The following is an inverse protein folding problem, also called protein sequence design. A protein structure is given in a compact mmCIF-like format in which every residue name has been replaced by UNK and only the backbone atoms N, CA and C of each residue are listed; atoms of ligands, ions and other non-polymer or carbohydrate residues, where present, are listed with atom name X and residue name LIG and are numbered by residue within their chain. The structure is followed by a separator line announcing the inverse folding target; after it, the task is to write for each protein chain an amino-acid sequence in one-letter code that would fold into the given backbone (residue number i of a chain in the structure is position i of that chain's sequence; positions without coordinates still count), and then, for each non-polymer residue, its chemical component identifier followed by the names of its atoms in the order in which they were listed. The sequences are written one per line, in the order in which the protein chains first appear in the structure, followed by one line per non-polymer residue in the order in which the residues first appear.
data_IF_281075517731
#
_entry.id   IF_281075517731
#
_cell.length_a   1.000
_cell.length_b   1.000
_cell.length_c   1.000
_cell.angle_alpha   90.00
_cell.angle_beta   90.00
_cell.angle_gamma   90.00
#
_symmetry.space_group_name_H-M   'P 1'
#
loop_
_entity.id
_entity.type
_entity.pdbx_description
1 polymer ?
#
# COMPACT_ATOMS: atom_id res chain seq x y z
N UNK A 1 -3.70 -18.73 -35.50
CA UNK A 1 -4.32 -19.80 -34.53
C UNK A 1 -4.65 -18.62 -33.07
N UNK A 2 -5.96 -18.55 -32.70
CA UNK A 2 -6.48 -17.82 -31.65
C UNK A 2 -5.87 -17.95 -30.43
N UNK A 3 -5.23 -18.96 -30.10
CA UNK A 3 -4.62 -19.00 -28.71
C UNK A 3 -3.17 -17.64 -28.77
N UNK A 4 -2.33 -17.51 -29.71
CA UNK A 4 -1.35 -16.31 -29.82
C UNK A 4 -1.96 -14.91 -28.99
N UNK A 5 -3.44 -14.93 -29.64
CA UNK A 5 -4.00 -13.29 -29.10
C UNK A 5 -4.54 -13.68 -27.98
N UNK A 6 -5.19 -14.53 -27.28
CA UNK A 6 -6.22 -15.11 -26.04
C UNK A 6 -5.33 -15.08 -24.87
N UNK A 7 -3.83 -15.69 -25.03
CA UNK A 7 -3.28 -16.02 -23.78
C UNK A 7 -2.50 -15.29 -23.34
N UNK A 8 -1.78 -13.99 -24.25
CA UNK A 8 -1.48 -12.85 -23.59
C UNK A 8 -2.76 -12.03 -23.08
N UNK A 9 -3.57 -11.99 -23.56
CA UNK A 9 -4.52 -11.06 -23.53
C UNK A 9 -5.34 -11.78 -22.29
N UNK A 10 -5.20 -12.88 -22.08
CA UNK A 10 -5.78 -13.17 -20.63
C UNK A 10 -4.64 -13.24 -19.65
N UNK A 11 -3.57 -13.22 -19.93
CA UNK A 11 -2.29 -13.05 -18.84
C UNK A 11 -2.66 -11.29 -18.34
N UNK A 12 -2.61 -10.73 -19.34
CA UNK A 12 -2.40 -8.97 -19.13
C UNK A 12 -4.05 -8.97 -18.12
N UNK A 13 -5.04 -9.45 -18.17
CA UNK A 13 -6.00 -8.54 -17.62
C UNK A 13 -5.99 -9.96 -16.28
N UNK A 14 -5.25 -10.93 -15.77
CA UNK A 14 -5.00 -11.36 -14.46
C UNK A 14 -3.65 -10.78 -13.84
N UNK A 15 -2.79 -10.06 -14.76
CA UNK A 15 -1.91 -9.20 -14.41
C UNK A 15 -2.54 -7.88 -13.51
N UNK A 16 -3.49 -7.19 -14.61
CA UNK A 16 -4.22 -5.59 -14.05
C UNK A 16 -4.61 -6.67 -12.55
N UNK A 17 -5.71 -7.32 -12.70
CA UNK A 17 -6.39 -7.85 -11.38
C UNK A 17 -5.67 -8.22 -10.35
N UNK A 18 -4.28 -8.86 -10.38
CA UNK A 18 -3.60 -9.06 -9.44
C UNK A 18 -2.56 -7.61 -8.84
N UNK A 19 -2.38 -6.54 -9.40
CA UNK A 19 -1.94 -5.67 -9.15
C UNK A 19 -2.98 -4.47 -8.76
N UNK A 20 -4.10 -4.66 -9.27
CA UNK A 20 -5.03 -3.97 -8.19
C UNK A 20 -5.62 -4.13 -6.80
N UNK A 21 -5.30 -6.01 -6.95
CA UNK A 21 -5.38 -6.51 -5.39
C UNK A 21 -4.40 -6.07 -4.56
N UNK A 22 -3.24 -6.09 -4.90
CA UNK A 22 -2.14 -5.61 -4.07
C UNK A 22 -1.53 -4.38 -4.12
N UNK A 23 -2.52 -3.54 -4.45
CA UNK A 23 -2.19 -1.75 -4.35
C UNK A 23 -3.17 -1.57 -3.39
N UNK A 24 -4.54 -2.32 -3.85
CA UNK A 24 -5.48 -1.73 -3.02
C UNK A 24 -5.47 -2.21 -1.40
N UNK A 25 -4.90 -3.55 -1.21
CA UNK A 25 -4.65 -4.06 -0.15
C UNK A 25 -3.51 -3.45 0.81
N UNK A 26 -2.52 -2.95 -0.07
CA UNK A 26 -1.37 -2.44 0.62
C UNK A 26 -2.26 -0.55 1.25
N UNK A 27 -3.05 -0.07 0.37
CA UNK A 27 -3.66 1.56 0.86
C UNK A 27 -4.68 1.34 2.01
N UNK A 28 -4.98 -0.44 1.77
CA UNK A 28 -6.30 -0.17 2.59
C UNK A 28 -5.55 -0.23 4.33
N UNK A 29 -3.85 -1.19 4.35
CA UNK A 29 -3.17 -1.37 5.37
C UNK A 29 -2.51 0.24 6.11
N UNK A 30 -2.26 0.93 4.79
CA UNK A 30 -1.70 2.08 5.23
C UNK A 30 -2.74 2.89 5.44
N UNK A 31 -3.92 3.08 5.21
CA UNK A 31 -4.95 3.86 6.32
C UNK A 31 -5.29 3.42 6.72
N UNK A 32 -5.03 2.00 7.83
CA UNK A 32 -5.34 1.15 8.99
C UNK A 32 -3.87 2.14 9.90
N UNK A 33 -2.83 1.84 9.06
CA UNK A 33 -1.78 2.23 9.93
C UNK A 33 -1.35 3.64 10.39
N UNK A 34 -2.21 4.58 9.30
CA UNK A 34 -2.11 5.91 9.76
C UNK A 34 -3.57 6.70 10.67
N UNK A 35 -4.60 5.80 10.59
CA UNK A 35 -5.33 5.70 11.97
C UNK A 35 -4.96 5.13 13.09
N UNK A 36 -4.40 4.56 13.14
CA UNK A 36 -3.39 3.52 14.52
C UNK A 36 -2.39 4.66 14.92
N UNK A 37 -1.64 5.17 14.13
CA UNK A 37 -0.88 6.17 14.94
C UNK A 37 -1.35 7.73 14.88
N UNK A 38 -2.57 7.98 14.47
CA UNK A 38 -3.37 9.21 14.73
C UNK A 38 -4.44 8.99 16.21
N UNK A 39 -4.62 8.10 16.94
CA UNK A 39 -4.79 7.79 18.05
C UNK A 39 -3.52 8.69 19.61
N UNK A 40 -4.36 9.22 20.08
CA UNK A 40 -3.66 9.81 21.35
C UNK A 40 -1.89 9.15 21.65
N UNK A 41 -1.38 10.04 21.62
CA UNK A 41 0.27 9.34 22.71
C UNK A 41 0.72 8.57 21.48
N UNK A 42 0.56 8.58 20.15
CA UNK A 42 1.19 7.78 19.48
C UNK A 42 1.81 8.53 18.40
N UNK A 43 2.66 8.43 18.00
CA UNK A 43 3.87 8.75 17.00
C UNK A 43 3.60 7.80 15.51
N UNK A 44 4.36 8.77 14.35
CA UNK A 44 4.01 8.29 13.23
C UNK A 44 4.58 6.58 12.43
N UNK A 45 5.56 6.40 13.88
CA UNK A 45 6.46 5.54 13.67
C UNK A 45 5.67 3.97 14.70
N UNK A 46 4.58 4.13 15.09
CA UNK A 46 4.01 3.22 15.47
C UNK A 46 2.63 3.21 14.73
N UNK A 47 1.95 3.82 13.22
CA UNK A 47 1.47 3.07 12.70
C UNK A 47 2.80 2.67 11.16
N UNK A 48 3.84 3.11 10.99
CA UNK A 48 5.15 2.20 10.37
C UNK A 48 5.03 0.72 10.83
N UNK A 49 4.93 0.44 11.87
CA UNK A 49 5.21 -0.71 12.50
C UNK A 49 3.78 -1.72 12.36
N UNK A 50 2.53 -1.00 12.41
CA UNK A 50 1.35 -1.55 12.64
C UNK A 50 0.82 -1.72 10.92
N UNK A 51 1.66 -0.84 9.80
CA UNK A 51 0.98 -1.02 8.49
C UNK A 51 1.78 -2.56 8.33
N UNK A 52 3.33 -1.90 8.80
CA UNK A 52 4.53 -3.44 8.54
C UNK A 52 3.77 -4.86 8.61
N UNK A 53 3.11 -4.62 10.01
CA UNK A 53 2.45 -6.00 10.37
C UNK A 53 1.23 -6.17 9.74
N UNK A 54 0.26 -5.59 9.00
CA UNK A 54 -0.78 -5.40 8.58
C UNK A 54 -0.53 -5.98 7.05
N UNK A 55 0.56 -5.46 6.39
CA UNK A 55 0.67 -6.10 5.45
C UNK A 55 1.34 -7.56 5.02
N UNK A 56 2.00 -8.00 5.77
CA UNK A 56 3.12 -8.98 6.46
C UNK A 56 2.03 -10.24 5.90
N UNK A 57 0.93 -9.72 7.08
CA UNK A 57 -0.01 -11.28 6.63
C UNK A 57 -1.11 -11.26 5.50
N UNK A 58 -0.85 -10.28 4.34
CA UNK A 58 -1.43 -10.76 3.28
C UNK A 58 -0.48 -10.35 1.84
N UNK A 59 0.37 -10.15 1.50
CA UNK A 59 1.39 -9.78 0.77
C UNK A 59 3.00 -10.14 1.40
N UNK A 60 3.51 -10.63 0.19
CA UNK A 60 5.12 -11.22 0.59
C UNK A 60 5.66 -9.88 1.05
N UNK A 61 6.79 -10.32 1.95
CA UNK A 61 7.66 -9.03 2.20
C UNK A 61 8.67 -8.59 0.99
N UNK A 62 9.25 -9.23 0.28
CA UNK A 62 9.86 -8.93 -1.14
C UNK A 62 8.73 -7.76 -1.66
N UNK A 63 7.43 -7.68 -1.73
CA UNK A 63 6.93 -6.12 -2.74
C UNK A 63 7.33 -5.17 -1.80
N UNK A 64 7.08 -5.22 -0.34
CA UNK A 64 7.23 -3.93 -0.11
C UNK A 64 8.78 -3.25 0.29
N UNK A 65 9.25 -2.17 -0.56
CA UNK A 65 10.33 -1.49 -0.24
C UNK A 65 10.55 -1.12 0.88
N UNK A 66 9.61 0.11 0.91
CA UNK A 66 9.56 1.34 2.47
C UNK A 66 8.16 1.34 2.92
N UNK A 67 7.96 1.65 3.98
CA UNK A 67 6.88 2.19 4.89
C UNK A 67 7.69 3.21 5.95
N UNK A 68 6.54 4.51 5.70
CA UNK A 68 7.21 5.57 6.31
C UNK A 68 6.34 6.18 7.05
N UNK A 69 5.89 6.92 8.00
CA UNK A 69 5.30 7.87 8.46
C UNK A 69 5.33 9.24 8.85
N UNK A 70 4.82 9.46 8.62
CA UNK A 70 5.14 11.26 8.94
C UNK A 70 3.82 12.08 9.77
N UNK A 71 4.28 12.95 10.31
CA UNK A 71 3.23 14.19 10.95
C UNK A 71 2.26 15.07 9.29
N UNK A 72 1.39 15.18 8.78
CA UNK A 72 1.15 16.23 8.44
C UNK A 72 -0.33 16.80 8.34
N UNK A 73 -0.52 17.43 7.73
CA UNK A 73 -1.70 18.49 7.38
C UNK A 73 -2.96 17.63 7.04
N UNK A 74 -4.04 17.43 7.13
CA UNK A 74 -4.84 16.79 6.75
C UNK A 74 -5.96 17.50 6.56
N UNK A 75 -6.61 18.20 5.67
CA UNK A 75 -7.84 19.32 5.63
C UNK A 75 -7.69 20.42 6.49
N UNK A 76 -6.22 21.17 6.57
CA UNK A 76 -6.29 21.92 7.64
C UNK A 76 -6.36 21.31 9.11
N UNK A 77 -6.52 20.15 9.41
CA UNK A 77 -6.26 19.67 10.71
C UNK A 77 -4.86 18.76 11.20
N UNK A 78 -4.84 18.36 12.16
CA UNK A 78 -2.68 17.73 12.04
C UNK A 78 -3.55 16.35 12.42
N UNK A 79 -2.20 15.52 11.66
CA UNK A 79 -2.88 14.16 11.09
C UNK A 79 -1.47 13.53 10.95
N UNK A 80 -1.75 12.23 10.99
CA UNK A 80 -0.96 11.22 10.07
C UNK A 80 -1.06 10.73 8.72
N UNK A 81 -0.07 10.64 7.88
CA UNK A 81 0.28 10.23 6.87
C UNK A 81 1.05 9.15 6.97
N UNK A 82 0.89 8.07 6.47
CA UNK A 82 1.44 6.59 6.29
C UNK A 82 1.82 6.75 4.53
N UNK A 83 2.97 6.72 4.01
CA UNK A 83 3.58 6.17 2.38
C UNK A 83 3.83 4.76 2.84
N UNK A 84 3.84 4.18 2.01
CA UNK A 84 4.12 2.62 1.42
C UNK A 84 4.82 2.69 -0.22
N UNK A 85 6.03 2.33 -0.35
CA UNK A 85 6.31 2.02 -1.56
C UNK A 85 6.78 0.74 -1.79
N UNK A 86 5.95 0.22 -2.94
CA UNK A 86 5.99 -0.92 -3.39
C UNK A 86 6.25 -1.25 -4.76
N UNK A 87 6.81 -2.85 -4.92
CA UNK A 87 6.61 -2.87 -6.93
C UNK A 87 6.28 -4.21 -7.10
N UNK A 88 5.70 -4.58 -7.97
CA UNK A 88 4.71 -5.54 -8.27
C UNK A 88 5.67 -6.31 -9.49
N UNK A 89 5.85 -6.97 -9.47
CA UNK A 89 6.59 -7.86 -10.77
C UNK A 89 5.69 -8.67 -11.59
N UNK A 90 6.23 -9.01 -12.84
CA UNK A 90 5.41 -9.61 -14.13
C UNK A 90 4.99 -10.73 -13.87
N UNK A 91 3.72 -11.60 -14.28
CA UNK A 91 3.46 -12.42 -14.56
C UNK A 91 4.60 -13.75 -15.49
N UNK A 92 5.57 -12.89 -15.61
CA UNK A 92 6.39 -13.89 -16.67
C UNK A 92 6.16 -13.81 -18.24
N UNK A 93 6.18 -13.19 -18.80
CA UNK A 93 6.20 -13.23 -20.65
C UNK A 93 6.44 -11.87 -21.31
N UNK A 94 7.44 -11.16 -20.42
CA UNK A 94 8.10 -10.10 -20.90
C UNK A 94 7.75 -8.69 -19.74
N UNK A 95 8.55 -8.13 -19.60
CA UNK A 95 7.72 -6.46 -19.00
C UNK A 95 9.16 -6.08 -17.95
N UNK A 96 9.06 -4.93 -17.35
CA UNK A 96 10.16 -4.49 -16.31
C UNK A 96 8.56 -4.41 -15.07
N UNK A 97 9.46 -5.23 -13.48
CA UNK A 97 8.45 -4.58 -12.60
C UNK A 97 8.01 -3.27 -12.78
N UNK A 98 6.50 -2.88 -11.99
CA UNK A 98 5.90 -1.59 -11.71
C UNK A 98 6.33 -1.27 -10.16
N UNK A 99 6.66 -0.44 -10.23
CA UNK A 99 7.05 0.50 -8.76
C UNK A 99 5.87 1.16 -8.73
N UNK A 100 5.18 1.37 -7.39
CA UNK A 100 4.45 2.42 -6.87
C UNK A 100 4.40 2.50 -5.60
N UNK A 101 4.00 3.82 -5.61
CA UNK A 101 3.09 4.29 -3.90
C UNK A 101 2.03 4.30 -3.41
N UNK A 102 1.63 4.20 -2.42
CA UNK A 102 0.19 4.27 -1.72
C UNK A 102 0.49 5.41 -0.52
N UNK A 103 -0.38 5.65 -0.26
CA UNK A 103 -1.06 6.59 1.10
C UNK A 103 -2.11 6.38 1.69
N UNK A 104 -1.62 6.51 3.03
CA UNK A 104 -3.07 6.31 4.25
C UNK A 104 -2.88 7.98 4.96
N UNK A 105 -3.63 8.46 5.00
CA UNK A 105 -4.01 9.51 6.01
C UNK A 105 -5.37 9.38 6.95
N UNK A 106 -4.83 9.89 8.34
CA UNK A 106 -5.79 9.94 9.07
C UNK A 106 -5.48 11.22 10.24
N UNK A 107 -6.53 11.91 10.76
CA UNK A 107 -6.61 13.36 11.39
C UNK A 107 -6.42 12.85 12.98
N UNK A 108 -5.49 13.32 13.77
CA UNK A 108 -4.87 12.94 14.58
C UNK A 108 -6.05 13.74 15.88
N UNK A 109 -6.46 12.12 16.49
CA UNK A 109 -7.21 12.96 17.70
C UNK A 109 -6.51 13.82 18.68
N UNK A 110 -7.42 14.80 19.26
CA UNK A 110 -7.02 15.63 20.07
C UNK A 110 -7.74 15.38 21.39
N UNK A 111 -7.05 15.02 22.56
CA UNK A 111 -7.84 15.12 23.51
C UNK A 111 -8.72 16.52 24.48
N UNK A 112 -9.68 16.45 24.70
CA UNK A 112 -10.43 17.87 25.58
C UNK A 112 -10.46 17.00 27.14
#
# INVERSE_FOLDING_TARGET
MVAMLVVPLFLGVLQVGLFLYVRNTITAAASEGAHYAAVLNREPVDGEARTRELVSGVVRNELIESVEGQTTDVDGQPGVLIVVKAHMPPLGLWGPGVEFTVEGHAVKETGE
#
